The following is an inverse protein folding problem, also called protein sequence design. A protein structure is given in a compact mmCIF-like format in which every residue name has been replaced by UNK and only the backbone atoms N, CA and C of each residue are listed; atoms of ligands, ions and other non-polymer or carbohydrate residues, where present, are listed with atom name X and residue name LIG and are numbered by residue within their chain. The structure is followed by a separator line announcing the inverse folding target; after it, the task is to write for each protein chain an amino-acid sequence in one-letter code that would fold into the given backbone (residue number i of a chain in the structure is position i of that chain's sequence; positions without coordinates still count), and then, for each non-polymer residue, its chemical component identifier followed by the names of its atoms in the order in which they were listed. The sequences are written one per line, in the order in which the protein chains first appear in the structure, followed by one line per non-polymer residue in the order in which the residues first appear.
data_IF_387124247044
#
_entry.id   IF_387124247044
#
_cell.length_a   1.000
_cell.length_b   1.000
_cell.length_c   1.000
_cell.angle_alpha   90.00
_cell.angle_beta   90.00
_cell.angle_gamma   90.00
#
_symmetry.space_group_name_H-M   'P 1'
#
loop_
_entity.id
_entity.type
_entity.pdbx_description
1 polymer ?
#
# COMPACT_ATOMS: atom_id res chain seq x y z
N UNK A 1 -10.24 6.29 19.36
CA UNK A 1 -8.75 5.79 18.44
C UNK A 1 -7.60 5.83 19.46
N UNK A 2 -7.20 6.61 19.89
CA UNK A 2 -6.44 7.08 20.90
C UNK A 2 -6.17 5.80 22.09
N UNK A 3 -6.96 5.26 22.32
CA UNK A 3 -7.29 3.97 23.75
C UNK A 3 -6.72 2.67 22.45
N UNK A 4 -7.00 3.06 21.17
CA UNK A 4 -6.20 1.51 20.55
C UNK A 4 -4.83 2.04 19.97
N UNK A 5 -4.70 3.21 19.76
CA UNK A 5 -3.20 3.19 19.78
C UNK A 5 -2.20 3.34 20.91
N UNK A 6 -2.60 3.45 21.80
CA UNK A 6 -2.34 3.18 23.44
C UNK A 6 -2.02 1.26 24.06
N UNK A 7 -2.89 0.72 23.44
CA UNK A 7 -3.05 -0.30 23.66
C UNK A 7 -1.51 -1.33 22.93
N UNK A 8 -1.63 -0.39 21.58
CA UNK A 8 -0.96 -0.76 20.94
C UNK A 8 1.10 -0.97 21.11
N UNK A 9 0.94 0.64 21.27
CA UNK A 9 2.21 1.16 21.87
C UNK A 9 1.77 2.26 23.10
N UNK A 10 1.83 1.76 24.49
CA UNK A 10 2.26 2.18 25.45
C UNK A 10 2.73 3.82 25.71
N UNK A 11 3.78 3.68 25.45
CA UNK A 11 4.75 4.83 25.11
C UNK A 11 5.00 5.60 24.34
N UNK A 12 3.96 5.53 22.95
CA UNK A 12 4.11 6.30 22.11
C UNK A 12 3.26 7.78 22.79
N UNK A 13 4.07 8.84 22.14
CA UNK A 13 3.52 9.92 22.41
C UNK A 13 2.48 10.20 21.32
N UNK A 14 1.52 10.77 21.53
CA UNK A 14 0.27 10.78 20.77
C UNK A 14 0.25 12.63 20.52
N UNK A 15 0.22 12.85 19.14
CA UNK A 15 -0.30 14.20 18.43
C UNK A 15 -1.01 13.96 18.07
N UNK A 16 -2.10 15.33 18.41
CA UNK A 16 -3.49 15.44 17.76
C UNK A 16 -3.36 16.45 16.55
N UNK A 17 -3.71 16.34 15.03
CA UNK A 17 -3.54 17.16 14.46
C UNK A 17 -4.67 17.21 13.42
N UNK A 18 -4.43 18.58 12.59
CA UNK A 18 -5.65 18.51 11.87
C UNK A 18 -4.97 18.66 10.29
N UNK A 19 -5.23 18.21 9.27
CA UNK A 19 -4.23 17.97 7.91
C UNK A 19 -2.54 17.91 8.00
N UNK A 20 -2.50 16.97 8.89
CA UNK A 20 -0.79 16.86 9.17
C UNK A 20 -0.38 18.00 9.30
N UNK A 21 -1.07 19.45 9.83
CA UNK A 21 0.00 20.78 10.35
C UNK A 21 -0.37 20.43 11.86
N UNK A 22 1.81 20.10 11.96
CA UNK A 22 2.69 20.65 13.24
C UNK A 22 3.79 20.92 13.12
N UNK A 23 4.04 21.74 13.76
CA UNK A 23 5.67 22.01 14.01
C UNK A 23 6.48 20.80 14.04
N UNK A 24 7.56 20.83 12.94
CA UNK A 24 8.32 20.30 12.95
C UNK A 24 8.98 19.92 14.12
N UNK A 25 9.71 20.37 14.85
CA UNK A 25 10.70 20.32 16.04
C UNK A 25 9.82 19.43 16.99
N UNK A 26 8.27 19.02 16.84
CA UNK A 26 7.93 18.18 17.19
C UNK A 26 8.28 16.70 17.14
N UNK A 27 8.39 16.44 16.04
CA UNK A 27 8.87 15.45 15.29
C UNK A 27 10.36 15.20 15.67
N UNK A 28 11.47 15.89 14.91
CA UNK A 28 12.48 16.13 15.01
C UNK A 28 13.50 16.16 15.88
N UNK A 29 14.75 15.41 16.00
CA UNK A 29 15.64 15.65 17.12
C UNK A 29 14.74 15.26 18.53
N UNK A 30 14.02 14.29 18.28
CA UNK A 30 13.58 13.87 19.99
C UNK A 30 14.05 12.13 20.57
N UNK A 31 15.24 11.86 19.67
CA UNK A 31 16.01 10.58 20.32
C UNK A 31 14.87 9.80 20.70
N UNK A 32 13.62 9.33 20.22
CA UNK A 32 12.64 8.62 20.71
C UNK A 32 12.62 7.23 20.95
N UNK A 33 14.49 6.83 19.97
CA UNK A 33 13.99 5.11 19.70
C UNK A 33 15.50 4.91 21.43
N UNK A 34 14.90 4.00 21.55
CA UNK A 34 15.25 3.00 22.91
C UNK A 34 15.71 1.68 22.80
N UNK A 35 16.54 1.48 22.55
CA UNK A 35 17.37 0.30 22.03
C UNK A 35 16.99 -1.21 23.35
N UNK A 36 17.26 -0.95 24.89
CA UNK A 36 16.62 -1.43 25.74
C UNK A 36 14.66 -1.34 25.57
N UNK A 37 14.28 -0.40 25.00
CA UNK A 37 13.05 -0.84 25.03
C UNK A 37 12.58 -1.74 24.11
N UNK A 38 12.84 -1.51 22.59
CA UNK A 38 12.90 -2.30 21.19
C UNK A 38 12.83 -4.08 21.26
N UNK A 39 14.37 -4.25 22.45
CA UNK A 39 14.80 -5.55 22.92
C UNK A 39 14.00 -6.09 24.06
N UNK A 40 12.75 -5.34 24.28
CA UNK A 40 11.80 -6.20 25.34
C UNK A 40 10.66 -6.20 24.74
N UNK A 41 10.74 -5.78 23.17
CA UNK A 41 9.40 -6.55 22.46
C UNK A 41 9.61 -7.84 21.60
N UNK A 42 8.35 -8.69 22.59
CA UNK A 42 8.53 -10.25 22.45
C UNK A 42 9.00 -10.63 21.22
N UNK A 43 8.43 -10.00 20.10
CA UNK A 43 8.30 -10.54 18.21
C UNK A 43 9.67 -9.92 17.44
N UNK A 44 9.96 -8.42 18.18
CA UNK A 44 11.09 -8.12 17.37
C UNK A 44 13.01 -8.76 17.86
N UNK A 45 13.15 -9.25 17.98
CA UNK A 45 14.42 -10.31 19.26
C UNK A 45 13.99 -11.37 18.42
N UNK A 46 12.71 -11.75 18.60
CA UNK A 46 12.83 -13.23 18.09
C UNK A 46 13.03 -13.83 16.75
N UNK A 47 12.53 -12.66 15.89
CA UNK A 47 12.51 -13.15 14.23
C UNK A 47 14.12 -12.69 13.85
N UNK A 48 14.56 -11.85 14.77
CA UNK A 48 16.41 -11.45 14.42
C UNK A 48 17.05 -12.42 15.03
N UNK A 49 16.72 -13.30 15.43
CA UNK A 49 17.45 -14.51 16.51
C UNK A 49 17.21 -15.68 15.69
N UNK A 50 15.98 -15.92 15.06
CA UNK A 50 15.83 -17.42 14.52
C UNK A 50 16.08 -17.21 12.97
N UNK A 51 16.81 -16.96 12.26
CA UNK A 51 17.00 -16.47 11.38
C UNK A 51 16.10 -17.06 10.33
N UNK A 52 14.87 -17.16 10.59
CA UNK A 52 13.77 -17.86 9.62
C UNK A 52 12.64 -16.59 9.40
N UNK A 53 12.91 -16.06 8.29
CA UNK A 53 11.83 -14.85 7.76
C UNK A 53 10.83 -15.73 7.09
N UNK A 54 10.11 -16.24 7.67
CA UNK A 54 8.87 -16.83 6.82
C UNK A 54 8.43 -16.06 5.59
N UNK A 55 8.25 -16.42 4.38
CA UNK A 55 8.11 -15.67 3.56
C UNK A 55 6.97 -14.95 3.61
N UNK A 56 6.77 -13.45 3.81
CA UNK A 56 5.37 -13.41 3.55
C UNK A 56 3.92 -13.89 2.88
N UNK A 57 4.42 -14.41 1.60
CA UNK A 57 3.77 -15.67 0.93
C UNK A 57 3.24 -16.66 1.54
N UNK A 58 3.77 -17.12 2.32
CA UNK A 58 3.43 -18.15 3.14
C UNK A 58 2.60 -17.86 4.18
N UNK A 59 2.96 -17.08 5.24
CA UNK A 59 2.74 -16.29 6.49
C UNK A 59 1.37 -15.86 5.92
N UNK A 60 0.88 -14.68 5.12
CA UNK A 60 -0.23 -14.43 4.89
C UNK A 60 -1.24 -14.86 3.42
N UNK A 61 -0.29 -16.01 2.55
CA UNK A 61 -0.65 -16.18 1.43
C UNK A 61 -1.07 -15.10 0.37
N UNK A 62 -0.28 -13.60 0.59
CA UNK A 62 -0.16 -13.10 -0.01
C UNK A 62 1.05 -12.94 -1.30
N UNK A 63 0.92 -13.06 -2.56
CA UNK A 63 1.46 -13.12 -3.82
C UNK A 63 1.49 -11.72 -4.56
N UNK A 64 2.20 -11.41 -5.45
CA UNK A 64 2.93 -10.38 -6.65
C UNK A 64 3.23 -11.06 -7.62
N UNK A 65 2.60 -10.41 -8.64
CA UNK A 65 3.07 -10.62 -9.90
C UNK A 65 3.18 -9.35 -11.12
N UNK A 66 3.90 -9.49 -12.21
CA UNK A 66 3.95 -8.13 -12.90
C UNK A 66 3.21 -8.77 -14.23
N UNK A 67 2.22 -7.90 -14.57
CA UNK A 67 1.61 -8.16 -15.86
C UNK A 67 2.30 -7.02 -16.90
N UNK A 68 2.19 -7.67 -18.09
CA UNK A 68 3.20 -7.41 -19.04
C UNK A 68 2.37 -7.71 -20.40
N UNK A 69 1.81 -5.99 -21.09
CA UNK A 69 1.22 -6.41 -22.12
C UNK A 69 1.93 -5.56 -23.48
N UNK A 70 2.47 -5.90 -24.92
CA UNK A 70 2.47 -5.09 -25.77
C UNK A 70 1.46 -4.58 -26.42
N UNK A 71 0.35 -4.64 -26.63
CA UNK A 71 -0.91 -4.35 -26.98
C UNK A 71 -1.76 -3.62 -26.56
N UNK A 72 -2.33 -2.30 -26.93
CA UNK A 72 -2.92 -1.65 -26.29
C UNK A 72 -4.34 -2.24 -25.69
N UNK A 73 -5.06 -2.24 -24.54
CA UNK A 73 -6.55 -1.99 -24.57
C UNK A 73 -7.35 -1.50 -25.03
N UNK A 74 -8.23 -2.15 -25.22
CA UNK A 74 -9.68 -1.66 -25.21
C UNK A 74 -10.59 -1.05 -25.00
N UNK A 75 -10.96 0.42 -24.49
CA UNK A 75 -11.63 0.91 -23.60
C UNK A 75 -12.95 0.42 -22.67
N UNK A 76 -13.24 -0.16 -23.75
CA UNK A 76 -14.93 -0.62 -23.33
C UNK A 76 -14.68 -2.02 -22.76
N UNK A 77 -13.93 -2.91 -23.43
CA UNK A 77 -13.25 -4.33 -22.52
C UNK A 77 -12.89 -4.54 -21.15
N UNK A 78 -11.75 -3.29 -21.81
CA UNK A 78 -11.06 -3.14 -20.17
C UNK A 78 -11.86 -2.26 -19.42
N UNK A 79 -13.16 -1.26 -19.52
CA UNK A 79 -14.07 -1.20 -18.13
C UNK A 79 -15.07 -2.05 -18.36
N UNK A 80 -15.73 -2.94 -18.94
CA UNK A 80 -16.44 -4.27 -18.66
C UNK A 80 -15.77 -5.16 -18.27
N UNK A 81 -14.44 -5.32 -17.59
CA UNK A 81 -13.54 -6.41 -17.15
C UNK A 81 -13.19 -5.78 -15.98
N UNK A 82 -13.33 -4.18 -15.47
CA UNK A 82 -12.92 -3.80 -14.25
C UNK A 82 -14.25 -3.85 -13.49
N UNK A 83 -15.02 -3.95 -13.95
CA UNK A 83 -16.60 -4.33 -13.61
C UNK A 83 -16.94 -2.87 -12.75
N UNK A 84 -18.28 -2.67 -12.20
CA UNK A 84 -18.98 -1.38 -11.52
C UNK A 84 -17.98 -1.24 -10.39
N UNK A 85 -17.98 -2.04 -9.71
CA UNK A 85 -17.37 -2.28 -8.54
C UNK A 85 -15.76 -3.09 -8.76
N UNK A 86 -14.45 -2.80 -7.84
CA UNK A 86 -13.08 -3.18 -7.75
C UNK A 86 -13.44 -4.92 -7.42
N UNK A 87 -14.13 -4.79 -6.53
CA UNK A 87 -14.58 -6.48 -6.23
C UNK A 87 -14.88 -7.40 -6.78
N UNK A 88 -16.20 -6.94 -7.65
CA UNK A 88 -16.80 -7.88 -8.49
C UNK A 88 -16.22 -8.36 -9.77
N UNK A 89 -15.30 -7.26 -10.46
CA UNK A 89 -14.70 -7.79 -11.93
C UNK A 89 -13.76 -8.09 -11.84
N UNK A 90 -12.45 -8.31 -12.95
CA UNK A 90 -11.43 -8.80 -12.32
C UNK A 90 -10.15 -8.47 -11.92
N UNK A 91 -10.35 -7.20 -10.91
CA UNK A 91 -9.52 -6.70 -9.78
C UNK A 91 -10.20 -7.56 -8.49
N UNK A 92 -11.32 -8.27 -8.42
CA UNK A 92 -11.72 -8.65 -6.78
C UNK A 92 -11.36 -9.37 -5.86
N UNK A 93 -9.85 -10.15 -6.80
CA UNK A 93 -8.74 -11.09 -5.80
C UNK A 93 -7.43 -10.19 -5.38
N UNK A 94 -7.67 -8.99 -5.59
CA UNK A 94 -6.46 -7.90 -5.83
C UNK A 94 -6.53 -7.31 -4.70
N UNK A 95 -5.42 -6.99 -3.49
CA UNK A 95 -5.46 -6.31 -2.74
C UNK A 95 -4.83 -5.13 -2.96
N UNK A 96 -3.94 -5.13 -3.96
CA UNK A 96 -2.99 -3.60 -4.37
C UNK A 96 -2.98 -3.78 -5.97
N UNK A 97 -2.96 -2.48 -6.71
CA UNK A 97 -2.11 -2.71 -7.58
C UNK A 97 -1.24 -1.29 -8.05
N UNK A 98 -0.73 -1.42 -9.20
CA UNK A 98 0.04 -0.38 -9.55
C UNK A 98 0.33 -0.55 -11.18
N UNK A 99 0.03 0.44 -12.01
CA UNK A 99 0.83 0.92 -12.77
C UNK A 99 -0.16 1.25 -13.76
N UNK A 100 0.53 1.31 -15.13
CA UNK A 100 0.42 2.25 -16.35
C UNK A 100 -0.25 1.32 -17.65
N UNK A 101 -1.56 1.45 -18.41
CA UNK A 101 -2.13 1.10 -19.09
C UNK A 101 -2.18 1.67 -20.88
N UNK A 102 -1.50 1.11 -21.71
CA UNK A 102 -1.94 1.78 -22.70
C UNK A 102 -3.64 1.54 -23.34
N UNK A 103 -3.93 2.81 -23.44
CA UNK A 103 -5.64 2.20 -24.53
C UNK A 103 -5.29 2.69 -25.84
N UNK A 104 -6.33 1.79 -26.46
CA UNK A 104 -6.06 2.12 -28.19
C UNK A 104 -6.74 3.38 -28.40
N UNK A 105 -7.49 3.72 -27.21
CA UNK A 105 -7.60 5.50 -28.03
C UNK A 105 -6.93 6.84 -27.71
N UNK A 106 -5.89 6.19 -27.02
CA UNK A 106 -5.03 6.95 -25.83
C UNK A 106 -3.37 7.05 -26.17
N UNK A 107 -2.85 7.15 -27.83
CA UNK A 107 -1.44 6.62 -28.31
C UNK A 107 -0.57 7.06 -27.50
N UNK A 108 -0.63 8.52 -27.29
CA UNK A 108 0.13 9.38 -26.41
C UNK A 108 0.76 9.57 -25.00
N UNK A 109 -0.27 9.10 -24.63
CA UNK A 109 -0.41 9.22 -22.75
C UNK A 109 -0.68 7.75 -22.55
N UNK A 110 0.03 7.65 -21.21
CA UNK A 110 0.03 6.99 -20.34
C UNK A 110 -1.52 6.91 -19.48
N UNK A 111 -2.22 5.96 -19.23
CA UNK A 111 -3.52 6.04 -17.98
C UNK A 111 -2.41 5.17 -16.83
N UNK A 112 -2.58 5.73 -15.51
CA UNK A 112 -2.32 5.52 -14.39
C UNK A 112 -3.68 4.77 -14.08
N UNK A 113 -3.23 3.27 -13.30
CA UNK A 113 -3.98 2.74 -12.65
C UNK A 113 -3.86 2.47 -11.58
N UNK A 114 -4.52 2.23 -10.03
CA UNK A 114 -4.49 2.27 -9.06
C UNK A 114 -5.41 1.61 -8.08
N UNK A 115 -5.28 0.47 -7.28
CA UNK A 115 -6.22 0.15 -6.78
C UNK A 115 -5.01 -0.32 -4.62
N UNK A 116 -6.30 0.02 -3.83
CA UNK A 116 -5.81 0.25 -2.57
C UNK A 116 -6.77 -0.26 -1.74
N UNK A 117 -7.28 -1.66 -1.50
CA UNK A 117 -8.69 -2.09 -0.88
C UNK A 117 -9.45 -2.01 -1.82
N UNK A 118 -10.81 -1.31 -1.75
CA UNK A 118 -11.89 -0.80 -2.18
C UNK A 118 -11.35 0.06 -3.03
N UNK A 119 -10.57 1.22 -2.67
CA UNK A 119 -10.78 2.41 -3.79
C UNK A 119 -9.84 1.60 -5.23
N UNK A 120 -10.76 2.18 -6.08
CA UNK A 120 -9.93 1.55 -7.19
C UNK A 120 -9.92 3.55 -8.02
N UNK A 121 -8.72 3.64 -8.88
CA UNK A 121 -8.53 4.66 -9.34
C UNK A 121 -7.78 4.78 -10.93
N UNK A 122 -8.59 5.94 -11.72
CA UNK A 122 -7.53 5.77 -13.10
C UNK A 122 -7.63 6.93 -13.17
N UNK A 123 -6.58 7.50 -14.02
CA UNK A 123 -6.41 8.79 -13.90
C UNK A 123 -4.95 8.81 -15.47
N UNK A 124 -4.87 10.58 -16.32
CA UNK A 124 -3.99 10.35 -17.12
C UNK A 124 -2.95 10.60 -16.53
N UNK A 125 -2.07 9.67 -17.50
CA UNK A 125 -0.63 9.53 -16.64
C UNK A 125 0.10 10.25 -18.20
N UNK A 126 1.34 10.68 -18.03
CA UNK A 126 2.51 11.26 -18.90
C UNK A 126 2.09 10.99 -20.33
N UNK A 127 2.89 11.18 -21.05
CA UNK A 127 3.35 10.93 -22.11
C UNK A 127 4.20 9.69 -22.39
N UNK A 128 4.48 9.10 -23.00
CA UNK A 128 5.18 7.65 -23.39
C UNK A 128 6.46 8.15 -23.33
#
# INVERSE_FOLDING_TARGET
METLVRKINPLAEILRTEHGALEPACLLGKERFQLRHAEKHPQWLAEARENEHTPETVEYGISSFIYRATRPFHPQRLHAALGVSPREGALGRLLRLKGFAWLATRHKRQVNLALAGSQFSVSPGPPW
#
